data_IF_787434270333
#
_entry.id   IF_787434270333
#
_cell.length_a   1.000
_cell.length_b   1.000
_cell.length_c   1.000
_cell.angle_alpha   90.00
_cell.angle_beta   90.00
_cell.angle_gamma   90.00
#
_symmetry.space_group_name_H-M   'P 1'
#
loop_
_entity.id
_entity.type
_entity.pdbx_description
1 polymer ?
#
# COMPACT_ATOMS: atom_id res chain seq x y z
N UNK A 1 64.68 13.08 54.45
CA UNK A 1 65.11 13.81 54.05
C UNK A 1 63.96 14.71 52.76
N UNK A 2 62.84 14.98 53.04
CA UNK A 2 62.58 16.81 52.64
C UNK A 2 63.57 16.99 50.92
N UNK A 3 63.35 17.61 50.25
CA UNK A 3 62.07 18.93 49.75
C UNK A 3 61.73 18.58 48.51
N UNK A 4 60.33 19.11 48.36
CA UNK A 4 59.44 20.15 47.23
C UNK A 4 60.18 19.95 45.64
N UNK A 5 58.87 20.05 44.87
CA UNK A 5 57.71 20.73 43.99
C UNK A 5 58.49 21.63 43.13
N UNK A 6 58.22 22.11 42.36
CA UNK A 6 57.47 22.75 40.93
C UNK A 6 57.51 22.51 39.11
N UNK A 7 56.34 21.80 38.63
CA UNK A 7 55.45 22.26 38.10
C UNK A 7 55.61 23.15 36.87
N UNK A 8 54.67 22.28 35.62
CA UNK A 8 54.51 23.47 34.42
C UNK A 8 54.96 23.66 33.18
N UNK A 9 55.09 23.83 32.03
CA UNK A 9 53.85 23.63 30.93
C UNK A 9 54.47 23.29 29.86
N UNK A 10 53.13 22.88 28.44
CA UNK A 10 53.91 23.20 27.31
C UNK A 10 53.75 22.05 26.42
N UNK A 11 52.43 21.27 26.24
CA UNK A 11 52.48 21.10 24.77
C UNK A 11 53.41 20.97 23.28
N UNK A 12 53.25 19.69 22.84
CA UNK A 12 53.06 19.13 21.33
C UNK A 12 52.49 18.12 21.20
N UNK A 13 51.05 17.74 20.97
CA UNK A 13 50.38 16.76 19.85
C UNK A 13 51.10 16.80 18.75
N UNK A 14 51.53 15.74 18.37
CA UNK A 14 51.36 15.16 16.93
C UNK A 14 50.38 14.26 17.16
N UNK A 15 49.24 14.32 16.35
CA UNK A 15 47.80 13.31 16.23
C UNK A 15 48.43 13.06 14.92
N UNK A 16 48.72 11.61 14.79
CA UNK A 16 48.64 11.38 13.64
C UNK A 16 47.21 10.71 12.98
N UNK A 17 46.87 11.52 11.51
CA UNK A 17 45.47 10.93 11.32
C UNK A 17 45.38 9.68 10.81
N UNK A 18 44.79 8.81 11.57
CA UNK A 18 44.46 7.11 10.74
C UNK A 18 43.14 7.62 9.95
N UNK A 19 43.57 7.70 8.40
CA UNK A 19 42.43 7.88 7.56
C UNK A 19 41.60 6.29 8.08
N UNK A 20 40.32 6.86 8.41
CA UNK A 20 39.42 6.23 9.35
C UNK A 20 38.31 6.34 7.75
N UNK A 21 38.05 4.83 6.96
CA UNK A 21 37.26 4.70 6.00
C UNK A 21 35.73 4.70 6.72
N UNK A 22 34.46 5.64 6.71
CA UNK A 22 33.79 6.29 6.81
C UNK A 22 33.42 5.32 5.50
N UNK A 23 33.22 3.82 6.07
CA UNK A 23 31.54 2.82 5.05
C UNK A 23 30.49 3.60 5.21
N UNK A 24 29.74 4.69 4.12
CA UNK A 24 28.12 5.01 4.77
C UNK A 24 27.19 3.71 5.15
N UNK A 25 27.10 4.09 6.42
CA UNK A 25 26.03 3.24 6.47
C UNK A 25 24.35 3.22 6.22
N UNK A 26 24.80 2.26 5.35
CA UNK A 26 23.63 1.86 4.53
C UNK A 26 22.11 2.83 5.37
N UNK A 27 21.82 3.61 5.11
CA UNK A 27 21.05 4.33 6.44
C UNK A 27 19.62 3.01 5.75
N UNK A 28 19.47 2.74 7.02
CA UNK A 28 18.55 1.93 7.61
C UNK A 28 17.21 2.48 6.67
N UNK A 29 17.06 1.63 5.38
CA UNK A 29 15.55 2.04 4.82
C UNK A 29 14.67 1.78 5.90
N UNK A 30 13.47 2.87 6.06
CA UNK A 30 12.60 2.79 6.90
C UNK A 30 11.59 1.47 6.57
N UNK A 31 11.79 0.61 6.35
CA UNK A 31 11.45 -0.75 5.95
C UNK A 31 9.83 -0.79 7.03
N UNK A 32 9.10 -0.39 6.96
CA UNK A 32 8.06 -0.13 7.57
C UNK A 32 7.66 -1.48 8.66
N UNK A 33 6.70 -1.21 9.25
CA UNK A 33 6.53 -2.56 10.57
C UNK A 33 4.84 -3.18 10.77
N UNK A 34 4.82 -4.15 10.70
CA UNK A 34 3.59 -4.77 10.49
C UNK A 34 3.38 -5.01 11.89
N UNK A 35 2.09 -4.38 12.38
CA UNK A 35 1.58 -4.71 13.46
C UNK A 35 0.72 -5.44 13.59
N UNK A 36 0.90 -7.10 14.42
CA UNK A 36 -0.54 -8.04 14.84
C UNK A 36 -1.05 -7.88 16.02
N UNK A 37 -2.20 -7.49 15.78
CA UNK A 37 -3.17 -7.38 17.33
C UNK A 37 -3.82 -8.44 17.69
N UNK A 38 -3.88 -9.60 18.66
CA UNK A 38 -4.66 -10.69 19.05
C UNK A 38 -5.61 -10.48 19.35
N UNK A 39 -6.46 -11.34 19.37
CA UNK A 39 -7.91 -11.10 20.45
C UNK A 39 -7.48 -10.93 22.07
N UNK A 40 -6.49 -12.08 22.22
CA UNK A 40 -6.47 -11.85 23.87
C UNK A 40 -5.49 -10.62 24.16
N UNK A 41 -5.49 -9.42 23.06
CA UNK A 41 -4.39 -8.49 23.34
C UNK A 41 -3.26 -7.92 23.09
N UNK A 42 -2.91 -9.02 22.73
CA UNK A 42 -1.24 -9.37 22.82
C UNK A 42 -1.07 -8.62 21.08
N UNK A 43 -0.19 -7.56 21.19
CA UNK A 43 0.63 -7.28 20.07
C UNK A 43 2.13 -7.36 19.68
N UNK A 44 2.01 -7.91 17.95
CA UNK A 44 3.54 -8.53 18.02
C UNK A 44 4.11 -7.49 16.57
N UNK A 45 5.10 -7.17 16.46
CA UNK A 45 5.53 -6.05 15.41
C UNK A 45 6.56 -7.28 14.74
N UNK A 46 6.76 -7.37 13.66
CA UNK A 46 7.55 -8.07 12.61
C UNK A 46 8.18 -6.44 11.59
N UNK A 47 9.48 -6.62 11.47
CA UNK A 47 9.64 -5.91 10.29
C UNK A 47 9.84 -6.81 8.94
N UNK A 48 9.00 -5.67 8.42
CA UNK A 48 8.73 -5.77 6.75
C UNK A 48 9.88 -6.43 5.71
N UNK A 49 11.17 -5.75 6.31
CA UNK A 49 12.86 -6.91 5.20
C UNK A 49 12.87 -8.06 6.04
N UNK A 50 11.98 -8.27 7.01
CA UNK A 50 12.66 -10.21 7.44
C UNK A 50 11.50 -11.02 7.36
N UNK A 51 10.05 -11.01 6.54
CA UNK A 51 9.50 -11.15 5.82
C UNK A 51 9.41 -11.85 4.95
N UNK A 52 9.74 -13.24 4.84
CA UNK A 52 9.46 -13.97 3.21
C UNK A 52 8.01 -14.14 2.43
N UNK A 53 7.18 -14.73 3.72
CA UNK A 53 6.04 -15.39 3.35
C UNK A 53 5.19 -15.17 4.42
N UNK A 54 3.70 -15.21 4.27
CA UNK A 54 2.53 -14.86 5.46
C UNK A 54 1.43 -15.65 4.97
N UNK A 55 1.25 -16.89 5.36
CA UNK A 55 0.05 -18.00 5.27
C UNK A 55 -1.01 -18.60 6.27
N UNK A 56 -1.81 -18.46 6.18
CA UNK A 56 -2.92 -18.91 7.23
C UNK A 56 -3.67 -20.05 6.61
N UNK A 57 -4.15 -21.09 7.30
CA UNK A 57 -4.26 -22.35 7.88
C UNK A 57 -5.52 -22.89 6.69
N UNK A 58 -6.62 -21.29 6.72
CA UNK A 58 -7.86 -22.06 6.41
C UNK A 58 -7.70 -20.86 5.10
N UNK A 59 -7.08 -21.88 3.91
CA UNK A 59 -7.26 -21.70 2.56
C UNK A 59 -8.39 -22.01 1.81
N UNK A 60 -9.27 -21.81 2.28
CA UNK A 60 -10.61 -21.89 0.90
C UNK A 60 -9.99 -20.87 0.23
N UNK A 61 -8.84 -21.11 -0.97
CA UNK A 61 -8.50 -20.71 -2.27
C UNK A 61 -8.85 -19.32 -2.41
N UNK A 62 -8.50 -18.15 -1.50
CA UNK A 62 -8.62 -16.74 -1.84
C UNK A 62 -7.33 -16.04 -0.96
N UNK A 63 -6.46 -15.35 -1.48
CA UNK A 63 -5.50 -15.01 -0.90
C UNK A 63 -6.16 -13.13 -0.89
N UNK A 64 -6.37 -13.38 0.08
CA UNK A 64 -7.11 -11.98 0.33
C UNK A 64 -6.04 -10.98 0.32
N UNK A 65 -5.26 -10.13 -0.69
CA UNK A 65 -4.75 -9.32 -0.80
C UNK A 65 -4.75 -8.26 0.60
N UNK A 66 -4.09 -8.26 1.10
CA UNK A 66 -3.78 -7.19 2.67
C UNK A 66 -4.40 -6.02 2.04
N UNK A 67 -5.48 -5.56 2.01
CA UNK A 67 -6.07 -4.26 1.34
C UNK A 67 -7.20 -4.43 0.79
N UNK A 68 -7.91 -5.98 0.38
CA UNK A 68 -8.93 -5.79 -0.31
C UNK A 68 -9.90 -5.67 0.35
N UNK A 69 -9.84 -5.60 1.58
CA UNK A 69 -11.18 -5.56 2.83
C UNK A 69 -11.98 -4.33 2.41
N UNK A 70 -10.81 -3.23 2.29
CA UNK A 70 -11.17 -1.81 1.90
C UNK A 70 -12.22 -1.02 0.79
N UNK A 71 -12.05 -1.99 0.00
CA UNK A 71 -12.75 -1.77 -1.28
C UNK A 71 -13.79 -3.05 -1.68
N UNK A 72 -14.02 -4.11 -0.45
CA UNK A 72 -14.84 -4.66 -0.71
C UNK A 72 -16.18 -4.33 -0.59
N UNK A 73 -17.27 -4.78 -1.06
CA UNK A 73 -18.72 -4.11 -1.14
C UNK A 73 -19.08 -3.40 -2.08
N UNK A 74 -20.39 -2.59 -1.74
CA UNK A 74 -20.91 -1.49 -3.35
C UNK A 74 -20.68 0.06 -3.39
N UNK A 75 -20.18 0.39 -4.15
CA UNK A 75 -19.66 1.50 -4.95
C UNK A 75 -20.92 2.15 -6.17
N UNK A 76 -21.19 2.76 -5.64
CA UNK A 76 -22.27 3.68 -6.22
C UNK A 76 -21.00 5.11 -6.88
N UNK A 77 -20.73 4.30 -8.22
CA UNK A 77 -20.05 5.84 -9.46
C UNK A 77 -20.48 6.60 -10.79
N UNK A 78 -20.21 7.45 -11.16
CA UNK A 78 -20.42 7.93 -11.97
C UNK A 78 -20.25 7.07 -13.70
N UNK A 79 -20.86 7.23 -14.43
CA UNK A 79 -20.83 6.79 -15.98
C UNK A 79 -19.95 7.57 -16.86
N UNK A 80 -20.29 8.78 -16.48
CA UNK A 80 -19.11 10.32 -17.24
C UNK A 80 -20.01 11.20 -18.10
N UNK A 81 -21.26 10.47 -18.07
CA UNK A 81 -22.03 11.12 -18.93
C UNK A 81 -23.07 11.46 -17.99
N UNK A 82 -23.06 11.77 -16.79
CA UNK A 82 -23.81 12.61 -15.65
C UNK A 82 -24.73 11.40 -15.02
N UNK A 83 -24.80 10.53 -15.23
CA UNK A 83 -25.73 9.65 -14.74
C UNK A 83 -24.40 8.36 -13.90
N UNK A 84 -25.20 7.21 -13.20
CA UNK A 84 -24.29 6.86 -12.44
C UNK A 84 -24.93 5.45 -12.12
N UNK A 85 -24.26 4.58 -11.95
CA UNK A 85 -24.02 2.99 -11.65
C UNK A 85 -23.55 2.01 -10.25
N UNK A 86 -23.61 0.90 -10.03
CA UNK A 86 -23.13 0.58 -8.74
C UNK A 86 -22.04 -0.62 -9.75
N UNK A 87 -21.24 -0.64 -8.80
CA UNK A 87 -20.36 -1.70 -8.51
C UNK A 87 -19.58 -2.10 -7.39
N UNK A 88 -20.12 -3.62 -7.63
CA UNK A 88 -20.12 -4.96 -6.08
C UNK A 88 -19.06 -5.59 -6.50
N UNK A 89 -17.86 -5.27 -5.32
CA UNK A 89 -16.45 -5.72 -5.20
C UNK A 89 -16.66 -6.57 -4.04
N UNK A 90 -16.83 -8.03 -5.05
CA UNK A 90 -17.04 -9.17 -3.39
C UNK A 90 -15.73 -10.12 -3.02
N UNK A 91 -15.71 -10.34 -2.18
CA UNK A 91 -14.95 -11.48 -1.54
C UNK A 91 -14.52 -12.44 -2.56
N UNK A 92 -13.26 -13.01 -2.63
CA UNK A 92 -12.84 -13.69 -3.53
C UNK A 92 -12.42 -12.91 -5.36
N UNK A 93 -12.33 -11.60 -4.90
CA UNK A 93 -12.25 -10.89 -6.28
C UNK A 93 -12.93 -11.16 -7.76
N UNK A 94 -14.41 -11.38 -7.70
CA UNK A 94 -15.46 -11.37 -8.18
C UNK A 94 -15.98 -10.00 -8.45
N UNK A 95 -15.96 -9.18 -9.58
CA UNK A 95 -16.85 -7.97 -9.49
C UNK A 95 -18.40 -7.98 -10.60
N UNK A 96 -19.44 -7.16 -10.35
CA UNK A 96 -20.40 -6.90 -11.01
C UNK A 96 -20.99 -5.09 -10.87
N UNK A 97 -21.61 -4.79 -12.26
CA UNK A 97 -22.27 -3.89 -12.39
C UNK A 97 -23.38 -3.66 -12.85
N UNK A 98 -23.98 -2.45 -12.72
CA UNK A 98 -25.54 -2.59 -13.20
C UNK A 98 -25.23 -1.72 -14.32
N UNK A 99 -24.42 -1.45 -14.38
CA UNK A 99 -24.03 -0.33 -16.57
C UNK A 99 -23.79 -1.44 -17.50
N UNK A 100 -24.55 -1.92 -18.71
CA UNK A 100 -24.60 -2.86 -19.62
C UNK A 100 -24.08 -4.41 -19.10
N UNK A 101 -24.56 -4.22 -17.80
CA UNK A 101 -25.19 -5.56 -17.22
C UNK A 101 -23.79 -6.60 -17.41
N UNK A 102 -22.11 -6.54 -16.57
CA UNK A 102 -20.98 -7.34 -17.29
C UNK A 102 -20.53 -8.06 -15.55
N UNK A 103 -20.44 -9.24 -15.05
CA UNK A 103 -19.52 -9.82 -14.88
C UNK A 103 -18.04 -9.34 -14.80
N UNK A 104 -17.01 -9.34 -14.06
CA UNK A 104 -15.49 -9.05 -14.01
C UNK A 104 -15.03 -9.54 -13.08
N UNK A 105 -13.80 -9.69 -12.91
CA UNK A 105 -12.72 -9.78 -11.62
C UNK A 105 -11.86 -8.80 -10.89
N UNK A 106 -11.64 -8.50 -10.04
CA UNK A 106 -11.18 -7.65 -9.01
C UNK A 106 -10.22 -7.55 -8.53
N UNK A 107 -8.74 -6.38 -8.36
CA UNK A 107 -7.38 -6.87 -7.58
C UNK A 107 -7.22 -5.91 -6.86
N UNK A 108 -6.69 -5.53 -5.77
CA UNK A 108 -5.66 -4.87 -5.73
C UNK A 108 -4.15 -4.41 -5.95
N UNK A 109 -3.65 -3.67 -6.87
CA UNK A 109 -2.64 -3.59 -7.27
C UNK A 109 -2.53 -1.67 -6.71
N UNK A 110 -1.12 -1.43 -6.19
CA UNK A 110 -0.70 -0.46 -5.69
C UNK A 110 -1.46 0.82 -5.30
N UNK A 111 -2.54 -0.06 -4.08
CA UNK A 111 -3.28 0.52 -3.13
C UNK A 111 -4.38 1.05 -4.08
N UNK A 112 -5.15 0.12 -4.86
CA UNK A 112 -6.44 0.96 -5.66
C UNK A 112 -6.55 -0.44 -5.99
N UNK A 113 -8.06 -0.66 -6.26
CA UNK A 113 -8.77 -1.76 -6.53
C UNK A 113 -8.64 -1.42 -8.43
N UNK A 114 -8.11 -2.56 -8.82
CA UNK A 114 -8.26 -2.50 -10.36
C UNK A 114 -9.63 -3.67 -10.89
N UNK A 115 -10.32 -3.35 -11.24
CA UNK A 115 -11.57 -4.44 -11.91
C UNK A 115 -11.15 -4.33 -13.40
N UNK A 116 -11.30 -5.82 -14.21
CA UNK A 116 -11.48 -6.12 -15.10
C UNK A 116 -12.69 -6.88 -15.71
N UNK A 117 -13.37 -5.49 -16.35
CA UNK A 117 -14.71 -6.88 -17.00
C UNK A 117 -14.45 -7.35 -18.11
N UNK A 118 -16.00 -8.22 -17.84
CA UNK A 118 -15.42 -9.30 -19.66
C UNK A 118 -16.25 -8.81 -20.66
N UNK A 119 -16.33 -7.33 -20.93
CA UNK A 119 -16.58 -6.52 -21.72
C UNK A 119 -15.08 -5.80 -22.07
N UNK A 120 -14.28 -6.36 -21.79
CA UNK A 120 -12.71 -5.74 -21.86
C UNK A 120 -12.82 -4.25 -21.39
N UNK A 121 -13.35 -3.41 -20.65
CA UNK A 121 -13.63 -2.45 -19.90
C UNK A 121 -12.60 -2.74 -18.46
N UNK A 122 -11.99 -1.89 -18.32
CA UNK A 122 -11.33 -1.52 -16.79
C UNK A 122 -11.96 -0.63 -16.08
N UNK A 123 -11.95 -0.76 -14.94
CA UNK A 123 -12.34 0.26 -14.10
C UNK A 123 -10.94 0.25 -13.14
N UNK A 124 -10.62 1.74 -12.33
CA UNK A 124 -10.21 1.35 -10.67
C UNK A 124 -10.84 2.28 -9.98
N UNK A 125 -10.97 1.71 -8.71
CA UNK A 125 -11.27 2.23 -7.50
C UNK A 125 -10.43 2.75 -7.00
N UNK A 126 -10.08 4.05 -6.77
CA UNK A 126 -9.53 4.71 -5.62
C UNK A 126 -9.21 5.60 -5.13
N UNK A 127 -8.51 5.84 -3.73
CA UNK A 127 -8.50 7.31 -2.77
C UNK A 127 -7.84 8.70 -3.33
N UNK A 128 -8.61 9.44 -3.65
CA UNK A 128 -8.35 10.49 -4.41
C UNK A 128 -8.63 12.09 -2.91
N UNK A 129 -7.08 11.97 -2.40
CA UNK A 129 -7.86 13.23 -0.81
C UNK A 129 -8.90 12.43 0.10
N UNK A 130 -9.73 13.03 0.34
CA UNK A 130 -11.03 12.43 0.95
C UNK A 130 -12.18 11.58 0.88
N UNK A 131 -12.06 11.53 -0.64
CA UNK A 131 -12.91 10.99 -1.19
C UNK A 131 -12.71 9.80 -2.16
N UNK A 132 -13.61 9.44 -2.79
CA UNK A 132 -12.92 8.05 -3.88
C UNK A 132 -13.30 8.13 -5.23
N UNK A 133 -12.73 8.00 -6.08
CA UNK A 133 -12.93 8.00 -7.37
C UNK A 133 -12.88 7.00 -8.13
N UNK A 134 -13.85 6.69 -9.51
CA UNK A 134 -13.56 6.03 -10.32
C UNK A 134 -12.80 6.39 -11.16
N UNK A 135 -11.72 5.40 -11.98
CA UNK A 135 -11.31 5.75 -13.06
C UNK A 135 -11.35 4.85 -14.55
N UNK A 136 -11.96 5.35 -15.61
CA UNK A 136 -12.10 4.16 -16.30
C UNK A 136 -11.41 4.19 -18.06
N UNK A 137 -11.36 2.70 -18.23
CA UNK A 137 -10.48 2.43 -19.39
C UNK A 137 -10.88 2.03 -20.25
N UNK A 138 -11.06 2.43 -21.60
CA UNK A 138 -11.67 1.54 -22.53
C UNK A 138 -11.52 0.44 -23.15
N UNK A 139 -11.85 -1.00 -23.57
CA UNK A 139 -11.17 -1.96 -24.35
C UNK A 139 -10.19 -1.65 -24.70
N UNK A 140 -9.07 -2.52 -24.66
CA UNK A 140 -7.50 -2.48 -25.01
C UNK A 140 -6.57 -1.14 -24.60
N UNK A 141 -6.87 0.04 -24.12
CA UNK A 141 -6.25 1.04 -23.69
C UNK A 141 -5.37 0.49 -22.81
N UNK A 142 -3.79 1.60 -22.62
CA UNK A 142 -2.86 0.91 -21.49
C UNK A 142 -3.74 1.74 -20.31
N UNK A 143 -3.00 1.20 -18.85
CA UNK A 143 -3.81 1.90 -18.03
C UNK A 143 -2.62 3.02 -17.55
N UNK A 144 -1.95 3.54 -18.33
CA UNK A 144 -0.43 4.64 -18.16
C UNK A 144 -1.18 5.68 -19.43
N UNK A 145 -2.16 5.75 -20.38
CA UNK A 145 -2.97 5.86 -20.95
C UNK A 145 -4.00 6.98 -20.17
N UNK A 146 -4.26 7.87 -21.08
CA UNK A 146 -5.25 9.01 -20.27
C UNK A 146 -6.46 8.14 -20.05
N UNK A 147 -7.16 8.02 -18.96
CA UNK A 147 -8.72 7.67 -18.66
C UNK A 147 -9.39 8.13 -19.85
N UNK A 148 -10.62 6.76 -20.12
CA UNK A 148 -11.59 7.64 -21.03
C UNK A 148 -12.72 8.49 -20.18
N UNK A 149 -12.67 8.26 -18.18
CA UNK A 149 -13.69 8.76 -17.92
C UNK A 149 -13.21 9.14 -16.25
N UNK A 150 -13.08 9.56 -15.44
CA UNK A 150 -12.95 10.03 -13.96
C UNK A 150 -14.05 10.35 -13.50
N UNK A 151 -14.46 9.91 -12.70
CA UNK A 151 -15.50 10.02 -11.75
C UNK A 151 -15.60 10.08 -10.02
N UNK A 152 -16.64 10.19 -9.56
CA UNK A 152 -16.19 10.62 -8.11
C UNK A 152 -17.20 8.94 -7.51
N UNK A 153 -16.94 8.25 -6.89
CA UNK A 153 -16.84 6.82 -6.20
C UNK A 153 -17.49 7.11 -4.48
N UNK A 154 -18.45 6.85 -4.61
CA UNK A 154 -19.09 6.66 -2.96
C UNK A 154 -19.48 5.58 -2.79
N UNK A 155 -18.92 4.59 -1.51
CA UNK A 155 -18.94 3.64 -0.70
C UNK A 155 -20.74 3.33 0.03
N UNK A 156 -21.78 2.34 -0.47
CA UNK A 156 -22.43 2.30 -0.22
C UNK A 156 -22.72 1.61 0.91
N UNK A 157 -22.10 0.09 0.49
CA UNK A 157 -22.43 -1.06 2.02
C UNK A 157 -20.97 -1.95 2.03
N UNK A 158 -20.93 -2.69 2.93
CA UNK A 158 -19.44 -3.87 2.91
C UNK A 158 -20.76 -5.18 3.49
N UNK A 159 -21.19 -6.10 2.74
CA UNK A 159 -21.43 -7.46 3.54
C UNK A 159 -20.57 -8.19 4.09
#
# INVERSE_FOLDING_TARGET
>A
MRTLLKASLASAAVALLALGGLTPALAAQDKGQMVIIFRDGRRQTFSLAEIARVEFENTSTTSYQVGSAKFMGRWKVGDGAGGTFEITLQPAGKAHKTLGQADGTWTVVKGEALITWKDGWRDIIRKSGRKYQKVAYQPGASLDDPPNNTADAEYLEGQ
#
